data_IF_501163301727
#
_entry.id   IF_501163301727
#
_cell.length_a   1.000
_cell.length_b   1.000
_cell.length_c   1.000
_cell.angle_alpha   90.00
_cell.angle_beta   90.00
_cell.angle_gamma   90.00
#
_symmetry.space_group_name_H-M   'P 1'
#
loop_
_entity.id
_entity.type
_entity.pdbx_description
1 polymer ?
#
# COMPACT_ATOMS: atom_id res chain seq x y z
N UNK A 1 12.18 -17.16 -4.63
CA UNK A 1 12.95 -17.69 -3.60
C UNK A 1 12.82 -16.69 -2.55
N UNK A 2 12.19 -16.58 -1.70
CA UNK A 2 12.24 -15.54 -0.82
C UNK A 2 13.51 -15.58 0.28
N UNK A 3 14.08 -14.88 0.12
CA UNK A 3 15.23 -14.24 1.17
C UNK A 3 14.69 -13.17 2.22
N UNK A 4 14.76 -13.83 2.94
CA UNK A 4 14.19 -13.29 4.30
C UNK A 4 15.80 -12.60 4.79
N UNK A 5 15.16 -10.28 4.45
CA UNK A 5 16.93 -9.94 4.28
C UNK A 5 16.60 -9.65 6.34
N UNK A 6 17.35 -10.26 6.78
CA UNK A 6 17.77 -9.62 8.17
C UNK A 6 17.68 -8.30 7.91
N UNK A 7 17.34 -7.39 8.86
CA UNK A 7 17.20 -6.38 8.66
C UNK A 7 18.43 -5.58 8.86
N UNK A 8 19.68 -5.22 7.76
CA UNK A 8 20.79 -4.23 8.43
C UNK A 8 21.20 -3.30 9.40
N UNK A 9 20.27 -2.90 9.66
CA UNK A 9 19.83 -2.01 10.84
C UNK A 9 19.21 -2.46 11.71
N UNK A 10 19.40 -2.87 12.82
CA UNK A 10 18.62 -3.05 13.79
C UNK A 10 17.56 -1.91 14.50
N UNK A 11 18.24 -0.65 14.36
CA UNK A 11 17.29 0.80 14.65
C UNK A 11 16.59 1.04 14.09
N UNK A 12 16.76 0.93 12.42
CA UNK A 12 15.35 1.09 11.56
C UNK A 12 14.35 0.18 11.37
N UNK A 13 14.56 -1.55 11.78
CA UNK A 13 13.73 -2.39 12.09
C UNK A 13 12.75 -1.73 13.50
N UNK A 14 13.88 -1.57 14.14
CA UNK A 14 12.76 -1.19 15.34
C UNK A 14 12.03 0.05 15.46
N UNK A 15 12.24 1.42 14.40
CA UNK A 15 11.79 2.21 14.52
C UNK A 15 10.64 2.20 13.54
N UNK A 16 10.61 1.15 12.16
CA UNK A 16 9.70 1.00 11.72
C UNK A 16 8.48 0.15 12.23
N UNK A 17 8.88 -0.94 13.09
CA UNK A 17 7.85 -1.37 13.99
C UNK A 17 7.22 -0.92 14.94
N UNK A 18 7.83 0.17 15.80
CA UNK A 18 7.22 1.01 16.15
C UNK A 18 6.04 2.02 15.57
N UNK A 19 6.47 2.37 14.56
CA UNK A 19 5.74 2.97 13.70
C UNK A 19 4.31 2.74 12.86
N UNK A 20 4.65 1.27 12.69
CA UNK A 20 3.39 0.42 12.50
C UNK A 20 2.93 -0.02 13.27
N UNK A 21 3.09 -0.21 14.98
CA UNK A 21 2.23 -0.44 15.40
C UNK A 21 1.75 0.91 16.26
N UNK A 22 2.09 1.69 16.16
CA UNK A 22 1.51 3.34 16.23
C UNK A 22 0.31 3.56 15.48
N UNK A 23 0.35 2.67 13.70
CA UNK A 23 -0.61 3.52 12.59
C UNK A 23 -1.69 2.15 12.83
N UNK A 24 -1.37 0.86 13.46
CA UNK A 24 -2.45 -0.16 13.60
C UNK A 24 -3.08 0.11 15.07
N UNK A 25 -2.65 0.99 16.13
CA UNK A 25 -3.56 0.81 16.95
C UNK A 25 -4.19 2.32 17.08
N UNK A 26 -3.53 3.45 15.88
CA UNK A 26 -4.41 4.29 16.09
C UNK A 26 -5.59 4.49 15.02
N UNK A 27 -5.13 3.10 13.97
CA UNK A 27 -6.23 2.91 13.23
C UNK A 27 -7.36 2.45 13.52
N UNK A 28 -7.44 1.53 14.68
CA UNK A 28 -8.44 0.28 15.34
C UNK A 28 -8.91 0.72 16.68
N UNK A 29 -8.45 2.32 17.47
CA UNK A 29 -8.78 3.13 18.11
C UNK A 29 -9.73 4.37 17.74
N UNK A 30 -8.91 4.71 16.43
CA UNK A 30 -9.48 5.93 16.12
C UNK A 30 -10.89 5.71 14.51
N UNK A 31 -10.92 4.81 14.13
CA UNK A 31 -11.39 3.80 12.96
C UNK A 31 -10.73 5.03 11.99
N UNK A 32 -9.98 5.28 11.60
CA UNK A 32 -9.50 6.80 10.72
C UNK A 32 -8.33 5.69 10.07
N UNK A 33 -8.15 5.99 8.90
CA UNK A 33 -7.46 5.56 7.97
C UNK A 33 -6.37 5.83 7.81
N UNK A 34 -5.27 4.84 7.67
CA UNK A 34 -3.51 4.85 7.24
C UNK A 34 -3.17 6.81 6.57
N UNK A 35 -2.81 7.84 7.32
CA UNK A 35 -2.65 8.77 6.59
C UNK A 35 -1.50 8.62 5.96
N UNK A 36 -0.85 7.34 5.58
CA UNK A 36 0.28 7.27 4.70
C UNK A 36 -0.71 6.87 3.42
N UNK A 37 -1.16 5.61 3.40
CA UNK A 37 -1.48 4.61 2.28
C UNK A 37 -3.12 4.38 2.62
N UNK A 38 -3.80 5.10 3.23
CA UNK A 38 -5.06 5.44 3.14
C UNK A 38 -6.04 4.12 3.30
N UNK A 39 -7.20 3.73 2.44
CA UNK A 39 -8.05 2.53 1.92
C UNK A 39 -7.14 1.67 0.92
N UNK A 40 -5.66 1.21 1.10
CA UNK A 40 -5.14 0.67 0.67
C UNK A 40 -5.55 -0.61 0.46
N UNK A 41 -5.65 -1.89 -0.20
CA UNK A 41 -5.45 -3.50 0.45
C UNK A 41 -4.84 -4.04 -0.66
N UNK A 42 -4.19 -3.30 -1.88
CA UNK A 42 -3.36 -3.82 -2.48
C UNK A 42 -1.98 -3.03 -2.47
N UNK A 43 -0.61 -3.89 -2.84
CA UNK A 43 0.76 -2.92 -3.32
C UNK A 43 0.90 -3.40 -4.43
N UNK A 44 1.65 -3.41 -5.66
CA UNK A 44 2.95 -3.63 -6.07
C UNK A 44 4.18 -2.65 -6.55
N UNK A 45 5.38 -3.28 -7.14
CA UNK A 45 6.17 -2.70 -7.55
C UNK A 45 6.16 -2.59 -8.89
N UNK A 46 6.65 -1.74 -9.19
CA UNK A 46 6.63 -0.93 -10.70
C UNK A 46 7.63 -1.51 -11.77
N UNK A 47 7.85 -2.53 -11.02
CA UNK A 47 8.82 -3.75 -11.92
C UNK A 47 8.03 -4.82 -12.15
N UNK A 48 7.05 -5.18 -11.19
CA UNK A 48 5.54 -6.28 -11.25
C UNK A 48 4.54 -6.07 -11.97
N UNK A 49 3.88 -6.72 -13.06
CA UNK A 49 2.48 -6.61 -13.39
C UNK A 49 1.52 -7.86 -12.64
N UNK A 50 1.06 -7.52 -11.80
CA UNK A 50 -0.17 -8.76 -11.31
C UNK A 50 -0.97 -8.37 -11.91
N UNK A 51 -1.66 -10.04 -11.86
CA UNK A 51 -3.06 -9.77 -12.66
C UNK A 51 -4.45 -9.03 -12.50
N UNK A 52 -4.43 -8.90 -10.82
CA UNK A 52 -5.34 -8.37 -10.51
C UNK A 52 -5.16 -6.70 -10.47
N UNK A 53 -3.75 -6.24 -10.99
CA UNK A 53 -3.44 -4.67 -10.74
C UNK A 53 -4.50 -3.68 -11.99
N UNK A 54 -5.01 -4.85 -12.84
CA UNK A 54 -6.58 -4.05 -13.98
C UNK A 54 -7.49 -3.77 -13.68
N UNK A 55 -7.96 -5.26 -12.07
CA UNK A 55 -9.18 -4.81 -11.23
C UNK A 55 -9.28 -4.13 -10.17
N UNK A 56 -8.33 -3.42 -9.85
CA UNK A 56 -8.52 -2.43 -8.31
C UNK A 56 -7.98 -1.05 -8.91
N UNK A 57 -8.63 0.18 -8.02
CA UNK A 57 -7.87 1.82 -7.80
C UNK A 57 -7.07 1.62 -7.75
N UNK A 58 -5.97 2.48 -8.43
CA UNK A 58 -4.54 2.63 -8.10
C UNK A 58 -4.81 4.22 -7.34
N UNK A 59 -4.40 4.27 -6.07
CA UNK A 59 -4.76 5.30 -5.46
C UNK A 59 -3.40 6.21 -4.82
N UNK A 60 -2.14 5.74 -4.78
CA UNK A 60 -0.75 6.43 -4.26
C UNK A 60 0.01 5.32 -5.12
N UNK A 61 1.22 6.31 -5.34
CA UNK A 61 2.47 5.60 -5.48
C UNK A 61 3.37 6.01 -4.26
N UNK A 62 4.37 5.49 -3.29
CA UNK A 62 5.65 5.62 -2.45
C UNK A 62 6.70 5.30 -3.25
N UNK A 63 7.92 5.27 -3.12
CA UNK A 63 8.70 4.96 -3.91
C UNK A 63 8.47 4.27 -5.68
N UNK A 64 8.82 2.80 -5.29
CA UNK A 64 8.47 1.71 -6.25
C UNK A 64 7.45 1.30 -6.29
N UNK A 65 6.62 1.41 -4.89
CA UNK A 65 5.20 0.95 -4.83
C UNK A 65 4.25 1.64 -5.36
N UNK A 66 3.36 0.92 -5.89
CA UNK A 66 1.58 1.87 -6.11
C UNK A 66 0.88 0.89 -5.36
N UNK A 67 -0.09 1.43 -4.68
CA UNK A 67 -0.98 1.11 -4.07
C UNK A 67 -2.15 1.19 -4.54
N UNK A 68 -3.02 0.06 -4.18
CA UNK A 68 -4.58 0.08 -5.05
C UNK A 68 -5.58 -0.44 -3.80
N UNK A 69 -6.99 0.20 -4.15
CA UNK A 69 -7.96 -0.13 -3.46
C UNK A 69 -9.08 -0.84 -4.50
N UNK A 70 -9.98 -1.60 -3.32
CA UNK A 70 -11.27 -2.52 -3.89
C UNK A 70 -12.13 -1.40 -3.96
N UNK A 71 -13.17 -1.56 -4.77
CA UNK A 71 -14.31 -0.36 -5.09
C UNK A 71 -14.90 -1.27 -3.86
N UNK A 72 -16.05 -0.28 -3.50
CA UNK A 72 -17.14 -1.03 -2.09
C UNK A 72 -18.20 -1.84 -3.15
N UNK A 73 -17.84 -2.91 -2.99
CA UNK A 73 -19.29 -4.39 -3.16
C UNK A 73 -18.26 -4.95 -4.27
N UNK A 74 -17.00 -4.78 -4.56
CA UNK A 74 -16.23 -5.29 -5.59
C UNK A 74 -16.51 -5.51 -6.98
N UNK A 75 -16.58 -4.53 -7.23
CA UNK A 75 -16.73 -4.09 -8.72
C UNK A 75 -15.66 -3.35 -9.63
N UNK A 76 -15.17 -4.49 -10.19
CA UNK A 76 -13.53 -4.27 -10.88
C UNK A 76 -14.07 -2.38 -11.45
N UNK A 77 -13.29 -1.30 -11.29
CA UNK A 77 -13.21 -0.05 -11.35
C UNK A 77 -13.20 -0.16 -13.30
N UNK A 78 -14.35 0.82 -13.34
CA UNK A 78 -14.11 1.13 -15.24
C UNK A 78 -13.01 1.30 -15.38
N UNK A 79 -12.55 1.24 -16.80
CA UNK A 79 -10.78 1.48 -17.24
C UNK A 79 -11.12 3.06 -16.95
N UNK A 80 -10.57 3.15 -16.32
CA UNK A 80 -10.28 4.81 -16.49
C UNK A 80 -8.71 5.21 -16.90
N UNK A 81 -8.67 6.14 -18.67
CA UNK A 81 -6.78 6.41 -18.45
C UNK A 81 -6.64 7.09 -17.36
N UNK A 82 -5.13 6.28 -17.00
CA UNK A 82 -3.96 6.21 -16.12
C UNK A 82 -4.10 7.83 -15.89
N UNK A 83 -4.64 8.00 -14.56
CA UNK A 83 -3.90 9.08 -13.90
C UNK A 83 -2.42 9.77 -13.64
N UNK A 84 -2.22 10.89 -14.03
CA UNK A 84 -0.93 11.42 -13.96
C UNK A 84 -0.50 11.21 -13.01
N UNK A 85 -0.33 9.92 -11.71
CA UNK A 85 0.40 9.95 -10.49
C UNK A 85 1.82 10.56 -10.32
N UNK A 86 1.90 11.97 -10.97
CA UNK A 86 3.17 12.43 -10.43
C UNK A 86 3.32 13.63 -9.64
N UNK A 87 3.16 13.24 -8.61
CA UNK A 87 3.37 14.40 -7.44
C UNK A 87 3.50 13.82 -5.93
#
# INVERSE_FOLDING_TARGET
>A
DGVSARPYDKASWQAVYKLSGKLLTRGVASQTVSPIVGTATHYHADYVVPHWSSSLTPIRKIGRHIFYREEPGGTAPTPRKRPDLSS
#
